data_IF_571335737002
#
_entry.id   IF_571335737002
#
_cell.length_a   1.000
_cell.length_b   1.000
_cell.length_c   1.000
_cell.angle_alpha   90.00
_cell.angle_beta   90.00
_cell.angle_gamma   90.00
#
_symmetry.space_group_name_H-M   'P 1'
#
loop_
_entity.id
_entity.type
_entity.pdbx_description
1 polymer ?
#
# COMPACT_ATOMS: atom_id res chain seq x y z
N UNK A 1 -20.35 -15.06 3.78
CA UNK A 1 -19.43 -13.94 2.70
C UNK A 1 -19.27 -15.85 1.58
N UNK A 2 -19.67 -16.36 0.58
CA UNK A 2 -19.31 -17.22 -0.33
C UNK A 2 -18.41 -16.85 -1.07
N UNK A 3 -17.05 -18.26 -0.58
CA UNK A 3 -16.17 -18.86 -1.28
C UNK A 3 -16.77 -19.09 -2.40
N UNK A 4 -15.95 -18.28 -3.91
CA UNK A 4 -16.46 -18.78 -5.16
C UNK A 4 -15.12 -18.91 -5.81
N UNK A 5 -15.11 -20.17 -5.59
CA UNK A 5 -14.04 -20.72 -5.85
C UNK A 5 -14.69 -21.33 -8.23
N UNK A 6 -14.28 -20.58 -8.83
CA UNK A 6 -14.45 -21.14 -10.33
C UNK A 6 -13.87 -20.41 -11.04
N UNK A 7 -12.62 -21.01 -11.71
CA UNK A 7 -11.53 -20.80 -12.49
C UNK A 7 -11.52 -22.56 -12.93
N UNK A 8 -12.49 -22.88 -13.32
CA UNK A 8 -12.37 -23.63 -14.80
C UNK A 8 -11.94 -23.31 -15.64
N UNK A 9 -11.03 -23.71 -16.14
CA UNK A 9 -10.27 -23.50 -17.60
C UNK A 9 -10.00 -25.03 -18.31
N UNK A 10 -11.39 -25.34 -18.77
CA UNK A 10 -11.61 -26.30 -19.80
C UNK A 10 -10.80 -25.95 -20.84
N UNK A 11 -9.83 -26.62 -21.50
CA UNK A 11 -9.32 -26.56 -22.91
C UNK A 11 -8.01 -27.83 -23.03
N UNK A 12 -8.70 -28.83 -22.72
CA UNK A 12 -7.66 -30.21 -23.93
C UNK A 12 -8.41 -30.13 -25.12
N UNK A 13 -7.11 -29.21 -25.45
CA UNK A 13 -7.17 -29.47 -26.92
C UNK A 13 -6.43 -31.21 -27.47
N UNK A 14 -7.73 -31.36 -28.29
CA UNK A 14 -7.71 -32.49 -29.15
C UNK A 14 -6.06 -32.50 -30.19
N UNK A 15 -5.15 -33.42 -29.76
CA UNK A 15 -4.08 -33.32 -30.78
C UNK A 15 -4.02 -35.20 -31.35
N UNK A 16 -5.10 -36.02 -31.83
CA UNK A 16 -4.57 -36.96 -32.08
C UNK A 16 -4.35 -36.68 -33.50
N UNK A 17 -2.39 -37.29 -33.33
CA UNK A 17 -1.64 -37.35 -33.77
C UNK A 17 -0.91 -38.40 -34.01
N UNK A 18 -1.63 -39.25 -34.34
CA UNK A 18 -1.42 -40.88 -34.83
C UNK A 18 0.31 -41.19 -35.57
N UNK A 19 0.96 -40.65 -34.72
CA UNK A 19 2.62 -41.58 -35.52
C UNK A 19 3.47 -42.28 -34.52
N UNK A 20 3.10 -43.56 -35.04
CA UNK A 20 3.68 -44.67 -34.34
C UNK A 20 5.53 -44.22 -34.75
N UNK A 21 5.95 -44.78 -33.66
CA UNK A 21 7.59 -44.83 -33.90
C UNK A 21 8.09 -45.37 -32.87
N UNK A 22 8.71 -46.30 -32.44
CA UNK A 22 8.99 -47.04 -31.52
C UNK A 22 10.77 -46.27 -31.41
N UNK A 23 11.04 -45.07 -31.13
CA UNK A 23 12.59 -44.95 -30.45
C UNK A 23 12.38 -42.76 -30.29
N UNK A 24 11.39 -42.11 -30.45
CA UNK A 24 11.52 -40.98 -30.04
C UNK A 24 11.49 -40.69 -28.58
N UNK A 25 12.55 -40.03 -27.84
CA UNK A 25 13.39 -39.86 -26.66
C UNK A 25 12.04 -39.19 -25.97
N UNK A 26 11.60 -39.91 -24.86
CA UNK A 26 11.02 -39.37 -23.59
C UNK A 26 10.83 -37.78 -23.29
N UNK A 27 9.91 -37.11 -24.43
CA UNK A 27 9.67 -35.67 -23.98
C UNK A 27 8.10 -35.23 -24.30
N UNK A 28 7.51 -35.82 -24.03
CA UNK A 28 6.13 -35.42 -23.93
C UNK A 28 5.82 -33.65 -23.67
N UNK A 29 4.52 -33.14 -24.02
CA UNK A 29 4.49 -31.79 -24.10
C UNK A 29 5.66 -31.22 -22.78
N UNK A 30 5.42 -29.89 -22.34
CA UNK A 30 6.61 -29.27 -21.98
C UNK A 30 5.73 -28.81 -20.72
N UNK A 31 5.02 -29.75 -19.93
CA UNK A 31 4.07 -29.46 -18.81
C UNK A 31 5.22 -29.59 -17.24
N UNK A 32 5.38 -28.38 -16.84
CA UNK A 32 6.03 -28.24 -15.41
C UNK A 32 5.34 -29.68 -14.52
N UNK A 33 6.50 -30.00 -14.09
CA UNK A 33 6.30 -31.74 -12.76
C UNK A 33 5.05 -30.90 -11.64
N UNK A 34 4.53 -31.89 -10.67
CA UNK A 34 3.60 -31.22 -9.80
C UNK A 34 4.45 -30.73 -8.75
N UNK A 35 6.01 -31.52 -8.86
CA UNK A 35 6.90 -30.44 -7.76
C UNK A 35 7.51 -29.01 -8.25
N UNK A 36 7.36 -28.95 -9.58
CA UNK A 36 7.67 -27.23 -10.47
C UNK A 36 6.45 -26.59 -9.75
N UNK A 37 5.10 -27.18 -10.20
CA UNK A 37 3.98 -26.21 -10.32
C UNK A 37 3.61 -26.39 -8.51
N UNK A 38 3.93 -27.13 -7.63
CA UNK A 38 4.07 -26.67 -5.99
C UNK A 38 5.24 -25.78 -5.70
N UNK A 39 5.96 -25.92 -6.20
CA UNK A 39 7.43 -24.50 -6.19
C UNK A 39 6.75 -23.39 -6.64
N UNK A 40 6.34 -22.75 -7.42
CA UNK A 40 5.61 -22.07 -8.39
C UNK A 40 4.58 -21.01 -7.06
N UNK A 41 3.62 -22.00 -7.02
CA UNK A 41 2.26 -21.74 -5.87
C UNK A 41 3.14 -21.31 -4.75
N UNK A 42 3.91 -21.71 -4.08
CA UNK A 42 4.41 -21.46 -2.78
C UNK A 42 5.31 -20.08 -3.01
N UNK A 43 6.06 -19.95 -4.17
CA UNK A 43 7.00 -18.42 -4.57
C UNK A 43 5.86 -17.35 -4.76
N UNK A 44 4.82 -17.69 -5.22
CA UNK A 44 3.63 -17.07 -5.94
C UNK A 44 3.00 -16.50 -4.22
N UNK A 45 2.73 -17.51 -3.47
CA UNK A 45 2.10 -16.89 -2.03
C UNK A 45 3.53 -16.28 -1.42
N UNK A 46 4.31 -16.89 -1.27
CA UNK A 46 5.22 -15.83 -0.54
C UNK A 46 5.16 -14.26 -1.06
N UNK A 47 5.26 -14.26 -2.41
CA UNK A 47 5.74 -13.09 -3.09
C UNK A 47 4.79 -12.12 -2.44
N UNK A 48 3.60 -12.59 -3.09
CA UNK A 48 2.14 -11.81 -2.83
C UNK A 48 1.88 -11.18 -1.12
N UNK A 49 2.53 -12.12 -0.31
CA UNK A 49 2.31 -11.93 1.29
C UNK A 49 3.21 -10.91 1.43
N UNK A 50 4.71 -10.73 0.86
CA UNK A 50 5.49 -9.80 1.51
C UNK A 50 5.34 -8.69 0.33
N UNK A 51 4.70 -8.53 -0.69
CA UNK A 51 4.56 -7.24 -1.00
C UNK A 51 3.56 -6.89 -0.58
N UNK A 52 2.44 -7.29 0.30
CA UNK A 52 1.17 -6.80 0.84
C UNK A 52 1.70 -6.29 2.59
N UNK A 53 2.51 -6.92 2.85
CA UNK A 53 2.94 -6.96 4.02
C UNK A 53 3.74 -5.30 3.89
N UNK A 54 4.90 -5.52 3.24
CA UNK A 54 5.97 -4.29 2.91
C UNK A 54 5.22 -2.99 2.55
N UNK A 55 3.96 -2.89 1.72
CA UNK A 55 3.31 -1.73 1.45
C UNK A 55 2.65 -1.82 2.31
N UNK A 56 1.64 -2.41 2.91
CA UNK A 56 0.79 -1.41 5.09
C UNK A 56 2.00 -1.27 5.45
N UNK A 57 3.10 -1.45 5.68
CA UNK A 57 3.98 -1.06 6.39
C UNK A 57 4.28 0.48 6.18
N UNK A 58 4.67 0.46 4.84
CA UNK A 58 4.97 1.63 4.15
C UNK A 58 3.70 2.87 4.30
N UNK A 59 2.36 2.32 4.24
CA UNK A 59 1.41 3.10 4.36
C UNK A 59 1.57 3.38 5.65
N UNK A 60 1.63 2.77 6.52
CA UNK A 60 1.24 3.17 7.94
C UNK A 60 2.61 4.13 8.10
N UNK A 61 3.51 4.23 8.01
CA UNK A 61 4.61 5.52 7.81
C UNK A 61 4.55 6.77 7.72
N UNK A 62 4.09 6.33 6.39
CA UNK A 62 3.43 7.62 5.75
C UNK A 62 2.47 8.34 6.38
N UNK A 63 1.44 7.00 6.74
CA UNK A 63 -0.07 7.75 7.67
C UNK A 63 0.49 8.92 9.00
N UNK A 64 1.58 8.56 9.40
CA UNK A 64 2.01 8.80 10.77
C UNK A 64 3.00 9.84 11.08
N UNK A 65 3.55 10.38 9.63
CA UNK A 65 4.82 11.14 8.99
C UNK A 65 3.26 12.19 8.64
N UNK A 66 1.85 11.96 7.94
CA UNK A 66 0.93 13.23 7.51
C UNK A 66 0.46 13.49 9.30
N UNK A 67 -0.13 12.39 9.58
CA UNK A 67 -0.91 12.99 11.14
C UNK A 67 0.52 14.10 12.12
N UNK A 68 1.68 13.56 12.03
CA UNK A 68 2.86 14.35 12.49
C UNK A 68 3.22 15.98 12.20
N UNK A 69 3.00 16.00 10.61
CA UNK A 69 3.11 17.21 9.84
C UNK A 69 2.03 17.93 10.23
N UNK A 70 0.52 17.53 10.59
CA UNK A 70 -0.19 18.07 10.21
C UNK A 70 -0.42 18.33 11.91
N UNK A 71 -0.02 17.94 13.01
CA UNK A 71 0.03 17.85 14.16
C UNK A 71 1.38 19.05 14.27
N UNK A 72 2.43 19.11 13.59
CA UNK A 72 3.56 19.91 13.46
C UNK A 72 3.34 21.42 13.24
N UNK A 73 3.08 22.46 13.85
CA UNK A 73 2.46 23.53 13.33
C UNK A 73 0.90 23.89 13.97
N UNK A 74 0.62 22.58 15.29
CA UNK A 74 -0.26 22.67 15.90
C UNK A 74 0.67 23.43 17.29
N UNK A 75 0.12 24.69 17.84
CA UNK A 75 1.01 24.81 19.39
C UNK A 75 0.22 24.17 20.22
N UNK A 76 1.20 23.47 21.29
CA UNK A 76 0.37 22.22 22.45
C UNK A 76 -0.26 23.78 23.29
N UNK A 77 -1.93 23.63 23.69
CA UNK A 77 -2.46 24.92 24.00
C UNK A 77 -3.29 25.82 23.18
N UNK A 78 -3.90 26.35 24.16
CA UNK A 78 -4.97 27.76 23.54
C UNK A 78 -4.16 28.87 22.98
N UNK A 79 -2.53 28.70 22.46
CA UNK A 79 -2.31 30.11 21.94
C UNK A 79 -2.38 30.26 20.69
N UNK A 80 -3.10 29.29 20.11
CA UNK A 80 -3.25 29.27 18.68
C UNK A 80 -5.07 30.13 18.39
N UNK A 81 -5.32 30.06 19.75
CA UNK A 81 -6.60 30.62 19.99
C UNK A 81 -6.54 32.27 20.41
N UNK A 82 -5.86 32.53 21.06
CA UNK A 82 -4.88 33.98 21.73
C UNK A 82 -4.74 34.60 20.54
N UNK A 83 -3.78 34.21 19.40
CA UNK A 83 -2.90 34.48 18.18
C UNK A 83 -4.80 34.96 17.26
N UNK A 84 -5.28 34.13 17.28
CA UNK A 84 -6.65 34.39 16.38
C UNK A 84 -6.98 35.42 16.68
N UNK A 85 -7.86 35.56 18.36
CA UNK A 85 -8.66 36.66 18.81
C UNK A 85 -8.32 38.13 18.70
N UNK A 86 -6.82 37.96 18.59
CA UNK A 86 -5.65 39.19 18.39
C UNK A 86 -5.93 39.73 17.42
N UNK A 87 -5.98 38.89 16.21
CA UNK A 87 -5.67 38.67 14.50
C UNK A 87 -7.15 39.37 14.59
N UNK A 88 -8.54 38.69 15.16
CA UNK A 88 -9.76 39.45 14.40
C UNK A 88 -9.87 40.57 15.29
N UNK A 89 -9.78 40.84 16.71
CA UNK A 89 -9.22 42.18 17.20
C UNK A 89 -8.76 43.49 16.10
N UNK A 90 -7.85 43.09 15.74
CA UNK A 90 -6.72 44.08 15.06
C UNK A 90 -6.73 43.87 13.67
N UNK A 91 -7.57 43.34 12.91
CA UNK A 91 -8.04 42.81 11.74
C UNK A 91 -7.83 43.87 10.50
N UNK A 92 -8.03 45.16 11.18
CA UNK A 92 -7.70 46.46 10.62
C UNK A 92 -6.44 46.54 10.08
N UNK A 93 -5.71 46.80 11.03
CA UNK A 93 -4.49 46.99 11.10
C UNK A 93 -3.16 45.74 12.33
N UNK A 94 -2.85 44.78 11.04
CA UNK A 94 -2.34 43.73 12.03
C UNK A 94 -0.97 43.38 12.12
N UNK A 95 -0.48 44.67 12.57
CA UNK A 95 1.02 44.34 12.70
C UNK A 95 1.12 45.36 14.35
N UNK A 96 1.25 43.76 15.11
CA UNK A 96 1.44 44.18 17.01
C UNK A 96 2.81 44.68 16.86
N UNK A 97 2.78 45.40 17.67
CA UNK A 97 4.07 46.36 18.56
C UNK A 97 4.73 45.22 19.02
N UNK A 98 6.08 45.57 19.56
CA UNK A 98 6.93 44.93 20.57
C UNK A 98 6.20 44.01 21.35
N UNK A 99 5.73 45.01 22.44
CA UNK A 99 5.30 44.47 23.38
C UNK A 99 4.09 43.30 23.29
N UNK A 100 2.83 43.75 22.13
CA UNK A 100 1.66 42.93 21.61
C UNK A 100 2.34 41.83 21.23
N UNK A 101 3.36 41.57 20.81
CA UNK A 101 4.24 40.49 20.10
C UNK A 101 4.89 39.72 21.77
N UNK A 102 4.75 40.12 22.46
CA UNK A 102 5.68 39.48 24.00
C UNK A 102 4.47 38.67 24.58
N UNK A 103 3.01 39.57 24.38
CA UNK A 103 1.86 39.00 25.23
C UNK A 103 1.13 38.13 24.30
N UNK A 104 1.50 38.00 22.95
CA UNK A 104 1.49 36.51 22.13
C UNK A 104 1.76 35.51 21.94
N UNK A 105 2.57 35.44 22.62
CA UNK A 105 4.21 34.31 23.06
C UNK A 105 3.86 33.40 24.07
N UNK A 106 2.70 34.33 25.18
CA UNK A 106 3.05 33.40 26.75
C UNK A 106 1.72 32.71 26.70
#
# INVERSE_FOLDING_TARGET
MSDDDDDQDSDTNLYDGSLEGPDSMEFGPLVPTETERSLMERVRQELKHELKQGYKEKIVDIREEILRKRRAGKHPGDTTSHLKAWWQSHSKWPYPTEEDKAKLVQ
#
